data_IF_596586954990
#
_entry.id   IF_596586954990
#
_cell.length_a   1.000
_cell.length_b   1.000
_cell.length_c   1.000
_cell.angle_alpha   90.00
_cell.angle_beta   90.00
_cell.angle_gamma   90.00
#
_symmetry.space_group_name_H-M   'P 1'
#
loop_
_entity.id
_entity.type
_entity.pdbx_description
1 polymer ?
#
# COMPACT_ATOMS: atom_id res chain seq x y z
N UNK A 1 38.92 -39.61 -58.40
CA UNK A 1 37.28 -39.83 -57.84
C UNK A 1 37.27 -40.33 -56.68
N UNK A 2 36.16 -39.61 -56.12
CA UNK A 2 35.51 -39.82 -54.33
C UNK A 2 36.25 -38.81 -53.22
N UNK A 3 35.78 -38.77 -52.21
CA UNK A 3 34.32 -37.64 -52.22
C UNK A 3 34.79 -36.38 -51.51
N UNK A 4 34.26 -35.53 -51.97
CA UNK A 4 33.14 -34.84 -51.53
C UNK A 4 32.67 -34.54 -49.91
N UNK A 5 32.57 -33.05 -49.75
CA UNK A 5 31.90 -33.11 -48.65
C UNK A 5 32.27 -33.17 -47.06
N UNK A 6 32.90 -32.11 -46.39
CA UNK A 6 32.30 -31.93 -45.34
C UNK A 6 32.81 -30.25 -44.89
N UNK A 7 32.39 -29.54 -45.32
CA UNK A 7 32.22 -28.09 -44.90
C UNK A 7 30.39 -27.68 -45.17
N UNK A 8 30.42 -26.79 -44.13
CA UNK A 8 29.18 -26.62 -43.34
C UNK A 8 28.26 -27.50 -43.17
N UNK A 9 27.79 -27.62 -41.56
CA UNK A 9 26.38 -27.06 -41.07
C UNK A 9 26.89 -26.97 -39.52
N UNK A 10 27.18 -25.85 -39.29
CA UNK A 10 26.65 -25.33 -37.72
C UNK A 10 24.92 -25.08 -37.78
N UNK A 11 24.59 -25.93 -37.67
CA UNK A 11 23.23 -26.21 -37.37
C UNK A 11 22.62 -25.67 -35.91
N UNK A 12 22.49 -24.33 -35.43
CA UNK A 12 21.48 -23.71 -35.03
C UNK A 12 21.23 -24.76 -33.27
N UNK A 13 22.37 -24.74 -32.57
CA UNK A 13 21.74 -24.52 -31.32
C UNK A 13 21.10 -23.31 -30.68
N UNK A 14 19.65 -23.45 -31.22
CA UNK A 14 18.70 -22.47 -30.78
C UNK A 14 18.36 -22.95 -28.87
N UNK A 15 19.53 -21.39 -28.13
CA UNK A 15 19.52 -21.77 -26.85
C UNK A 15 17.81 -21.33 -26.56
N UNK A 16 17.53 -22.43 -26.36
CA UNK A 16 16.06 -21.66 -25.51
C UNK A 16 16.51 -21.72 -23.82
N UNK A 17 17.14 -20.66 -23.96
CA UNK A 17 17.32 -19.43 -22.81
C UNK A 17 15.14 -19.44 -22.01
N UNK A 18 15.19 -21.05 -21.03
CA UNK A 18 14.20 -20.25 -20.57
C UNK A 18 14.34 -19.18 -19.67
N UNK A 19 13.66 -17.86 -19.89
CA UNK A 19 13.48 -16.80 -18.94
C UNK A 19 12.82 -18.12 -17.53
N UNK A 20 14.20 -18.06 -16.71
CA UNK A 20 13.06 -18.74 -15.42
C UNK A 20 12.68 -17.11 -15.15
N UNK A 21 11.45 -17.19 -14.95
CA UNK A 21 10.77 -15.99 -14.84
C UNK A 21 10.33 -16.19 -13.43
N UNK A 22 11.55 -15.48 -12.16
CA UNK A 22 11.85 -15.79 -11.04
C UNK A 22 10.36 -15.36 -10.47
N UNK A 23 10.17 -16.84 -9.97
CA UNK A 23 8.70 -16.74 -8.75
C UNK A 23 8.63 -15.87 -8.08
N UNK A 24 7.80 -14.85 -7.96
CA UNK A 24 7.24 -14.06 -6.64
C UNK A 24 7.84 -14.38 -5.52
N UNK A 25 8.56 -13.94 -4.58
CA UNK A 25 8.72 -14.74 -3.36
C UNK A 25 7.52 -14.66 -2.36
N UNK A 26 6.89 -15.12 -1.67
CA UNK A 26 5.90 -15.51 -0.93
C UNK A 26 5.87 -14.34 0.08
N UNK A 27 7.13 -13.79 0.85
CA UNK A 27 7.14 -12.57 1.71
C UNK A 27 6.86 -11.09 0.34
N UNK A 28 7.18 -11.25 -0.84
CA UNK A 28 7.36 -10.13 -1.45
C UNK A 28 5.64 -9.93 -2.07
N UNK A 29 4.92 -11.35 -1.83
CA UNK A 29 3.56 -10.97 -2.53
C UNK A 29 2.87 -10.64 -1.35
N UNK A 30 2.99 -10.61 -0.39
CA UNK A 30 2.56 -10.24 1.30
C UNK A 30 2.88 -8.99 1.70
N UNK A 31 4.00 -8.36 1.11
CA UNK A 31 4.70 -6.82 0.84
C UNK A 31 3.51 -5.81 0.04
N UNK A 32 3.60 -6.56 -1.48
CA UNK A 32 2.97 -6.29 -2.13
C UNK A 32 1.11 -6.29 -2.24
N UNK A 33 0.87 -6.91 -2.11
CA UNK A 33 -0.65 -7.05 -1.40
C UNK A 33 -1.15 -6.08 -0.27
N UNK A 34 0.10 -6.28 0.81
CA UNK A 34 -0.09 -5.14 1.77
C UNK A 34 -0.28 -3.74 1.59
N UNK A 35 0.50 -3.47 0.20
CA UNK A 35 0.65 -1.88 0.05
C UNK A 35 -0.40 -1.43 -1.07
N UNK A 36 -1.37 -2.18 -1.42
CA UNK A 36 -2.43 -1.60 -2.01
C UNK A 36 -3.57 -1.25 -1.18
N UNK A 37 -3.95 -1.65 -0.32
CA UNK A 37 -4.17 -1.08 0.95
C UNK A 37 -4.21 0.43 1.20
N UNK A 38 -2.81 0.68 1.39
CA UNK A 38 -1.91 2.16 1.42
C UNK A 38 -2.73 2.93 0.26
N UNK A 39 -2.41 2.34 -0.56
CA UNK A 39 -2.21 2.70 -2.17
C UNK A 39 -3.72 3.41 -2.50
N UNK A 40 -4.46 2.51 -2.46
CA UNK A 40 -5.98 3.50 -2.34
C UNK A 40 -6.22 4.38 -1.13
N UNK A 41 -5.84 4.47 -0.22
CA UNK A 41 -6.00 5.74 0.81
C UNK A 41 -5.16 6.86 0.78
N UNK A 42 -3.83 6.62 0.22
CA UNK A 42 -2.93 7.30 -0.76
C UNK A 42 -3.80 8.65 -1.81
N UNK A 43 -4.60 7.88 -2.65
CA UNK A 43 -5.28 8.41 -3.55
C UNK A 43 -6.57 8.72 -3.26
N UNK A 44 -7.23 8.46 -2.22
CA UNK A 44 -7.97 9.27 -1.22
C UNK A 44 -7.59 10.39 -1.16
N UNK A 45 -6.87 10.57 -0.01
CA UNK A 45 -5.92 11.57 0.10
C UNK A 45 -5.46 13.16 -0.91
N UNK A 46 -5.03 12.50 -1.64
CA UNK A 46 -4.76 13.41 -2.82
C UNK A 46 -5.73 13.72 -3.72
N UNK A 47 -6.71 13.08 -3.92
CA UNK A 47 -7.87 13.85 -4.32
C UNK A 47 -8.85 15.05 -3.11
N UNK A 48 -8.65 14.92 -1.98
CA UNK A 48 -8.87 15.41 -0.88
C UNK A 48 -8.39 16.76 -0.80
N UNK A 49 -6.51 16.48 -1.16
CA UNK A 49 -5.63 17.78 -1.17
C UNK A 49 -5.59 18.86 -2.34
N UNK A 50 -5.78 17.83 -3.29
CA UNK A 50 -6.55 18.63 -4.82
C UNK A 50 -7.81 19.70 -4.69
N UNK A 51 -8.49 19.09 -4.24
CA UNK A 51 -10.20 19.76 -3.90
C UNK A 51 -10.11 20.85 -3.15
N UNK A 52 -9.07 20.84 -2.27
CA UNK A 52 -8.96 21.73 -0.85
C UNK A 52 -7.60 22.69 -1.11
N UNK A 53 -7.25 22.70 -2.56
CA UNK A 53 -6.19 23.47 -2.96
C UNK A 53 -4.74 23.42 -2.15
N UNK A 54 -4.53 21.76 -1.36
CA UNK A 54 -3.54 21.66 -0.87
C UNK A 54 -2.20 20.79 -1.23
N UNK A 55 -0.94 21.49 -1.58
CA UNK A 55 0.20 20.84 -2.55
C UNK A 55 -0.66 20.49 -3.58
N UNK A 56 -1.46 20.81 -4.87
CA UNK A 56 -1.59 20.31 -5.80
C UNK A 56 -0.85 19.92 -6.62
N UNK A 57 0.13 20.59 -6.80
CA UNK A 57 1.05 19.97 -8.19
C UNK A 57 1.80 18.87 -7.59
N UNK A 58 2.06 18.22 -6.15
CA UNK A 58 2.98 17.00 -5.56
C UNK A 58 1.10 16.01 -5.15
N UNK A 59 0.29 16.27 -5.06
CA UNK A 59 -1.30 15.19 -5.34
C UNK A 59 -1.35 14.86 -6.59
N UNK A 60 -1.46 15.16 -7.10
CA UNK A 60 -1.46 15.22 -8.87
C UNK A 60 -0.85 14.36 -9.24
N UNK A 61 0.59 14.24 -8.86
CA UNK A 61 1.74 13.22 -9.55
C UNK A 61 1.65 11.93 -8.29
N UNK A 62 1.66 12.38 -6.92
CA UNK A 62 1.61 11.03 -6.02
C UNK A 62 0.21 10.24 -6.57
N UNK A 63 -0.66 10.73 -6.72
CA UNK A 63 -2.09 9.92 -6.97
C UNK A 63 -1.59 9.11 -8.40
N UNK A 64 -1.21 9.91 -9.59
CA UNK A 64 -1.02 9.14 -10.87
C UNK A 64 -0.19 8.08 -10.37
N UNK A 65 1.04 8.38 -9.56
CA UNK A 65 1.96 7.03 -9.44
C UNK A 65 1.15 6.22 -8.54
N UNK A 66 0.33 6.40 -7.40
CA UNK A 66 -0.03 5.28 -7.06
C UNK A 66 -0.72 4.39 -7.68
N UNK A 67 -2.08 5.03 -8.89
CA UNK A 67 -2.23 4.54 -9.34
C UNK A 67 -2.15 3.75 -10.53
N UNK A 68 -0.91 3.97 -11.02
CA UNK A 68 0.09 3.04 -12.03
C UNK A 68 0.64 1.91 -10.59
N UNK A 69 0.81 2.23 -10.07
CA UNK A 69 1.76 1.16 -8.59
C UNK A 69 0.81 0.05 -8.39
N UNK A 70 -0.65 0.57 -7.97
CA UNK A 70 -1.68 -0.19 -7.53
C UNK A 70 -2.28 -1.47 -8.85
N UNK A 71 -1.99 -0.69 -10.28
CA UNK A 71 -2.66 -1.50 -10.58
C UNK A 71 -1.54 -2.66 -11.35
N UNK A 72 0.04 -2.50 -11.65
CA UNK A 72 1.05 -2.67 -11.38
C UNK A 72 0.65 -3.72 -11.23
N UNK A 73 0.81 -3.81 -9.43
CA UNK A 73 0.74 -4.55 -8.09
C UNK A 73 -0.70 -5.56 -8.50
N UNK A 74 -1.54 -5.56 -8.75
CA UNK A 74 -3.02 -5.97 -8.93
C UNK A 74 -2.78 -7.08 -10.08
N UNK A 75 -2.19 -6.80 -11.14
CA UNK A 75 -1.42 -7.57 -12.30
C UNK A 75 -0.70 -8.55 -11.92
N UNK A 76 0.44 -8.07 -11.23
CA UNK A 76 0.99 -9.22 -11.02
C UNK A 76 0.71 -10.60 -9.32
N UNK A 77 -0.23 -9.39 -8.69
CA UNK A 77 -0.78 -10.49 -7.99
C UNK A 77 -1.62 -11.28 -8.60
N UNK A 78 -2.59 -10.96 -9.17
CA UNK A 78 -3.40 -12.22 -10.01
C UNK A 78 -2.66 -13.25 -10.65
N UNK A 79 -1.26 -12.72 -11.61
CA UNK A 79 -0.23 -13.89 -11.90
C UNK A 79 0.47 -14.76 -10.74
N UNK A 80 0.48 -14.18 -9.24
CA UNK A 80 1.02 -14.92 -8.33
C UNK A 80 -0.10 -15.74 -7.99
N UNK A 81 -1.10 -15.94 -7.91
CA UNK A 81 -2.52 -15.99 -7.11
C UNK A 81 -2.74 -17.45 -7.98
N UNK A 82 -2.28 -19.17 -7.39
CA UNK A 82 -2.41 -20.04 -7.56
C UNK A 82 -3.66 -20.97 -6.99
N UNK A 83 -4.52 -20.10 -5.88
CA UNK A 83 -5.53 -20.82 -5.66
C UNK A 83 -6.67 -20.09 -5.82
N UNK A 84 -8.36 -20.79 -5.93
CA UNK A 84 -9.21 -20.21 -6.00
C UNK A 84 -9.73 -19.13 -5.57
N UNK A 85 -9.26 -19.37 -4.06
CA UNK A 85 -9.75 -18.29 -3.00
C UNK A 85 -8.91 -16.95 -3.43
N UNK A 86 -7.67 -17.08 -3.19
CA UNK A 86 -7.04 -15.82 -3.59
C UNK A 86 -7.55 -15.10 -4.91
N UNK A 87 -7.56 -15.79 -6.04
CA UNK A 87 -8.01 -15.42 -7.04
C UNK A 87 -9.82 -14.57 -7.70
N UNK A 88 -10.50 -15.12 -6.30
CA UNK A 88 -11.91 -14.73 -5.93
C UNK A 88 -11.97 -13.61 -5.02
N UNK A 89 -10.84 -13.13 -4.01
CA UNK A 89 -10.92 -11.78 -3.67
C UNK A 89 -9.94 -10.88 -4.61
N UNK A 90 -8.81 -11.67 -5.11
CA UNK A 90 -8.72 -10.13 -6.50
C UNK A 90 -9.43 -9.57 -6.91
N UNK A 91 -10.30 -10.50 -7.61
CA UNK A 91 -11.03 -10.52 -8.47
C UNK A 91 -12.31 -8.58 -7.53
N UNK A 92 -12.52 -9.49 -6.46
CA UNK A 92 -13.53 -8.46 -5.72
C UNK A 92 -13.06 -6.86 -5.47
N UNK A 93 -11.30 -7.00 -5.61
CA UNK A 93 -10.65 -6.03 -5.46
C UNK A 93 -10.61 -5.22 -6.70
N UNK A 94 -10.52 -6.06 -7.67
CA UNK A 94 -10.25 -5.29 -9.28
C UNK A 94 -11.93 -5.00 -9.51
N UNK A 95 -13.16 -5.48 -9.17
CA UNK A 95 -14.20 -4.85 -9.30
C UNK A 95 -14.83 -3.20 -8.92
N UNK A 96 -14.38 -3.56 -7.09
CA UNK A 96 -14.04 -1.99 -6.67
C UNK A 96 -13.06 -1.42 -7.01
N UNK A 97 -12.07 -1.46 -7.62
CA UNK A 97 -11.13 -1.14 -8.37
C UNK A 97 -11.76 -0.04 -9.57
N UNK A 98 -12.34 -0.72 -9.99
CA UNK A 98 -13.11 -0.61 -11.72
C UNK A 98 -14.46 0.84 -10.94
N UNK A 99 -15.20 0.37 -9.91
CA UNK A 99 -15.66 1.97 -9.42
C UNK A 99 -15.24 3.19 -9.27
N UNK A 100 -14.04 2.71 -8.56
CA UNK A 100 -13.19 3.86 -8.01
C UNK A 100 -12.71 4.57 -9.15
N UNK A 101 -11.78 4.22 -9.80
CA UNK A 101 -10.80 4.52 -10.58
C UNK A 101 -11.72 6.15 -11.72
N UNK A 102 -13.00 5.80 -11.71
CA UNK A 102 -13.00 7.30 -12.19
C UNK A 102 -13.65 8.03 -11.41
N UNK A 103 -13.84 8.05 -10.27
CA UNK A 103 -14.33 9.34 -9.72
C UNK A 103 -12.61 9.94 -8.77
N UNK A 104 -11.76 8.75 -8.84
CA UNK A 104 -10.60 9.29 -8.44
C UNK A 104 -9.79 10.47 -9.45
N UNK A 105 -9.92 9.88 -10.90
CA UNK A 105 -9.28 10.54 -11.87
C UNK A 105 -9.89 11.89 -12.36
N UNK A 106 -11.29 11.76 -12.03
CA UNK A 106 -12.01 12.69 -12.43
C UNK A 106 -11.93 14.34 -11.56
N UNK A 107 -11.85 15.36 -11.89
CA UNK A 107 -11.82 16.50 -11.46
C UNK A 107 -12.29 16.57 -10.06
N UNK A 108 -11.79 17.40 -8.37
CA UNK A 108 -12.23 16.57 -7.49
C UNK A 108 -13.45 17.50 -7.13
N UNK A 109 -14.49 16.93 -6.62
CA UNK A 109 -15.37 18.03 -6.70
C UNK A 109 -16.27 17.48 -4.79
N UNK A 110 -16.36 18.60 -4.36
CA UNK A 110 -16.67 18.11 -2.88
C UNK A 110 -17.73 17.51 -2.69
N UNK A 111 -18.83 18.04 -3.48
CA UNK A 111 -20.17 16.92 -3.37
C UNK A 111 -20.25 15.08 -3.42
N UNK A 112 -18.99 14.99 -4.17
CA UNK A 112 -18.60 13.39 -4.93
C UNK A 112 -17.47 13.27 -3.57
N UNK A 113 -16.81 14.06 -2.67
CA UNK A 113 -16.16 13.11 -1.78
C UNK A 113 -16.44 12.38 -0.38
N UNK A 114 -17.79 12.61 -0.21
CA UNK A 114 -18.43 11.50 0.73
C UNK A 114 -18.46 10.25 -0.18
N UNK A 115 -18.29 10.12 -0.95
CA UNK A 115 -18.37 8.63 -1.83
C UNK A 115 -16.86 7.99 -2.11
N UNK A 116 -16.21 9.10 -2.40
CA UNK A 116 -14.71 8.72 -2.69
C UNK A 116 -14.12 8.05 -1.34
N UNK A 117 -14.13 8.72 -0.07
CA UNK A 117 -14.29 8.21 0.96
C UNK A 117 -14.91 6.84 1.52
N UNK A 118 -16.05 6.81 1.19
CA UNK A 118 -16.63 5.19 1.10
C UNK A 118 -16.08 4.09 0.43
N UNK A 119 -15.77 4.70 -0.82
CA UNK A 119 -15.03 3.71 -1.94
C UNK A 119 -13.66 3.31 -1.13
N UNK A 120 -12.85 4.28 -1.51
CA UNK A 120 -11.99 4.05 -0.61
C UNK A 120 -11.58 2.85 0.94
N UNK A 121 -12.93 2.80 1.22
CA UNK A 121 -12.59 2.44 2.57
C UNK A 121 -13.27 0.83 2.17
N UNK A 122 -14.03 0.74 1.55
CA UNK A 122 -14.68 -0.13 0.47
C UNK A 122 -13.61 -1.04 0.29
N UNK A 123 -12.72 -0.65 -0.62
CA UNK A 123 -11.30 -0.93 -1.15
C UNK A 123 -10.27 -1.60 -0.39
N UNK A 124 -9.97 -1.41 0.77
CA UNK A 124 -8.96 -1.00 1.76
C UNK A 124 -9.72 -2.36 2.39
N UNK A 125 -11.20 -2.58 2.89
CA UNK A 125 -10.89 -3.86 3.53
C UNK A 125 -11.14 -4.90 3.07
N UNK A 126 -11.39 -4.70 1.46
CA UNK A 126 -11.35 -5.73 0.21
C UNK A 126 -9.42 -6.17 0.69
N UNK A 127 -9.03 -5.08 -0.11
CA UNK A 127 -7.90 -5.65 0.13
C UNK A 127 -6.93 -6.27 1.73
N UNK A 128 -7.39 -5.93 2.52
CA UNK A 128 -6.88 -6.81 3.62
C UNK A 128 -7.83 -8.08 3.94
N UNK A 129 -9.03 -8.41 3.43
CA UNK A 129 -9.21 -9.73 3.32
C UNK A 129 -8.33 -10.78 1.90
N UNK A 130 -7.62 -10.15 1.17
CA UNK A 130 -6.47 -10.70 0.19
C UNK A 130 -5.71 -10.91 1.19
N UNK A 131 -4.70 -10.13 2.05
CA UNK A 131 -3.63 -10.09 2.69
C UNK A 131 -4.10 -11.17 4.00
N UNK A 132 -4.96 -10.93 4.40
CA UNK A 132 -5.06 -12.17 5.83
C UNK A 132 -5.34 -14.03 4.83
N UNK A 133 -5.56 -13.72 3.65
CA UNK A 133 -5.72 -15.07 3.01
C UNK A 133 -4.07 -15.52 2.94
N UNK A 134 -3.74 -14.47 2.49
CA UNK A 134 -2.33 -15.10 1.83
C UNK A 134 -0.88 -15.54 3.38
N UNK A 135 -1.37 -14.68 4.40
CA UNK A 135 -1.09 -14.34 5.61
C UNK A 135 -1.44 -15.85 6.36
N UNK A 136 -2.62 -16.94 6.30
CA UNK A 136 -3.38 -18.08 6.33
C UNK A 136 -2.91 -18.95 5.87
N UNK A 137 -1.98 -18.26 4.69
CA UNK A 137 -1.87 -19.33 4.04
C UNK A 137 -0.16 -19.64 3.69
N UNK A 138 0.41 -18.98 4.33
CA UNK A 138 2.17 -18.77 4.11
C UNK A 138 2.22 -19.73 5.51
N UNK A 139 1.50 -19.26 7.05
CA UNK A 139 1.19 -19.97 8.52
C UNK A 139 2.23 -19.25 9.22
N UNK A 140 3.28 -18.67 8.80
CA UNK A 140 4.36 -18.46 9.36
C UNK A 140 4.15 -16.45 10.01
N UNK A 141 5.16 -16.66 10.92
CA UNK A 141 5.36 -15.40 11.73
C UNK A 141 5.87 -13.72 11.29
N UNK A 142 6.79 -14.26 10.03
CA UNK A 142 7.12 -12.84 9.02
C UNK A 142 5.98 -12.45 8.74
N UNK A 143 5.64 -13.46 7.68
CA UNK A 143 3.95 -12.99 7.33
C UNK A 143 2.86 -11.98 8.13
N UNK A 144 2.51 -12.57 9.25
CA UNK A 144 2.06 -12.20 10.49
C UNK A 144 2.69 -10.14 10.54
N UNK A 145 3.94 -10.69 11.14
CA UNK A 145 4.47 -9.48 11.04
C UNK A 145 4.47 -8.14 9.91
N UNK A 146 4.39 -9.28 8.65
CA UNK A 146 4.21 -7.91 7.50
C UNK A 146 2.81 -7.67 7.06
N UNK A 147 1.82 -8.43 7.46
CA UNK A 147 0.57 -7.74 7.75
C UNK A 147 0.26 -6.73 8.75
N UNK A 148 0.77 -6.43 10.03
CA UNK A 148 0.52 -5.59 11.17
C UNK A 148 1.63 -4.76 10.85
N UNK A 149 2.78 -4.73 10.14
CA UNK A 149 3.52 -3.14 9.72
C UNK A 149 2.92 -2.62 8.88
N UNK A 150 2.21 -3.57 8.18
CA UNK A 150 1.55 -3.31 6.89
C UNK A 150 0.71 -2.53 7.38
N UNK A 151 -0.10 -2.33 8.14
CA UNK A 151 -1.49 -1.98 8.56
C UNK A 151 -1.34 -0.75 9.03
N UNK A 152 -0.33 -0.31 9.79
CA UNK A 152 0.58 0.85 10.11
C UNK A 152 0.39 2.03 8.93
N UNK A 153 1.09 1.51 7.78
CA UNK A 153 1.04 2.30 6.43
C UNK A 153 -0.24 2.46 6.15
N UNK A 154 -1.35 2.13 6.01
CA UNK A 154 -2.36 2.67 5.90
C UNK A 154 -3.32 3.25 7.02
N UNK A 155 -2.91 2.67 8.32
CA UNK A 155 -3.29 3.67 9.49
C UNK A 155 -3.04 5.52 9.10
N UNK A 156 -1.66 5.90 8.49
CA UNK A 156 -1.22 6.54 8.43
C UNK A 156 -1.88 7.33 6.93
N UNK A 157 -1.77 7.04 6.46
CA UNK A 157 -2.55 7.44 5.02
C UNK A 157 -4.30 8.01 5.35
N UNK A 158 -4.97 6.65 5.94
CA UNK A 158 -6.28 6.55 6.44
C UNK A 158 -6.49 8.25 7.24
N UNK A 159 -5.60 8.22 8.39
CA UNK A 159 -5.85 9.46 9.04
C UNK A 159 -5.56 10.73 8.36
N UNK A 160 -4.72 10.73 7.06
CA UNK A 160 -4.71 12.31 6.75
C UNK A 160 -5.79 11.88 5.76
N UNK A 161 -6.38 10.97 5.02
CA UNK A 161 -7.18 10.63 4.30
C UNK A 161 -8.48 11.54 4.93
N UNK A 162 -8.68 10.77 6.13
CA UNK A 162 -10.19 11.88 6.97
C UNK A 162 -9.21 13.19 7.41
N UNK A 163 -8.60 13.30 7.92
CA UNK A 163 -7.83 15.12 8.21
C UNK A 163 -7.85 16.16 6.84
N UNK A 164 -8.11 15.26 5.70
CA UNK A 164 -8.05 16.61 4.46
C UNK A 164 -9.09 16.37 4.28
N UNK A 165 -10.24 15.03 4.37
CA UNK A 165 -11.55 15.74 4.38
C UNK A 165 -12.38 16.41 5.45
N UNK A 166 -12.01 16.25 6.72
CA UNK A 166 -12.65 17.53 7.85
C UNK A 166 -11.91 18.51 7.37
N UNK A 167 -10.86 19.02 7.38
CA UNK A 167 -10.17 20.49 6.42
C UNK A 167 -10.82 20.85 5.48
N UNK A 168 -11.29 20.38 4.30
CA UNK A 168 -11.78 20.74 3.46
C UNK A 168 -13.54 20.76 3.80
N UNK A 169 -13.96 20.75 4.76
CA UNK A 169 -15.48 20.78 5.19
C UNK A 169 -16.24 19.53 4.59
N UNK A 170 -15.52 18.61 3.92
CA UNK A 170 -16.31 17.27 3.55
C UNK A 170 -17.34 16.85 4.74
N UNK A 171 -18.58 16.61 4.23
CA UNK A 171 -19.51 15.95 5.32
C UNK A 171 -19.73 14.58 5.09
N UNK A 172 -19.38 13.82 5.59
CA UNK A 172 -19.34 12.28 5.69
C UNK A 172 -20.38 11.63 6.82
N UNK A 173 -20.58 10.41 6.43
CA UNK A 173 -20.92 9.57 7.78
C UNK A 173 -19.76 9.34 8.74
N UNK A 174 -19.66 8.96 9.76
CA UNK A 174 -18.79 8.35 10.86
C UNK A 174 -17.22 9.18 10.57
N UNK A 175 -17.23 10.12 9.40
CA UNK A 175 -15.77 10.96 9.65
C UNK A 175 -15.01 11.03 10.78
N UNK A 176 -15.55 11.82 11.78
CA UNK A 176 -14.82 11.91 13.13
C UNK A 176 -14.70 11.12 13.78
N UNK A 177 -15.26 9.97 13.99
CA UNK A 177 -15.10 8.50 14.51
C UNK A 177 -14.39 8.02 14.09
N UNK A 178 -14.04 7.51 12.36
CA UNK A 178 -13.02 6.82 11.74
C UNK A 178 -11.65 7.35 11.60
N UNK A 179 -11.83 8.52 11.61
CA UNK A 179 -10.38 9.94 11.98
C UNK A 179 -10.28 9.15 13.37
N UNK A 180 -11.06 9.34 14.60
CA UNK A 180 -10.31 9.07 15.86
C UNK A 180 -9.88 7.56 16.07
N UNK A 181 -10.70 6.31 15.23
CA UNK A 181 -10.42 5.22 15.43
C UNK A 181 -9.25 4.52 14.63
N UNK A 182 -8.55 5.22 13.46
CA UNK A 182 -7.28 5.05 12.97
C UNK A 182 -6.45 5.93 13.63
N UNK A 183 -6.36 6.92 14.12
CA UNK A 183 -5.12 7.26 15.04
C UNK A 183 -5.03 6.54 16.66
N UNK A 184 -5.77 6.05 17.07
CA UNK A 184 -6.10 4.98 18.18
C UNK A 184 -5.51 3.77 18.05
N UNK A 185 -5.69 2.77 16.60
CA UNK A 185 -5.54 1.69 16.83
C UNK A 185 -3.94 2.07 15.79
N UNK A 186 -3.39 2.87 15.46
CA UNK A 186 -1.93 3.26 15.11
C UNK A 186 -1.47 2.60 16.50
N UNK A 187 -1.58 3.42 17.50
CA UNK A 187 -0.31 3.45 18.36
C UNK A 187 -0.71 1.78 19.26
N UNK A 188 -2.46 1.26 18.98
CA UNK A 188 -2.38 -0.29 19.25
C UNK A 188 -1.38 -1.61 18.73
N UNK A 189 -1.03 -0.97 17.11
CA UNK A 189 -0.43 -1.50 16.41
C UNK A 189 0.90 -1.74 17.04
N UNK A 190 1.39 -0.26 16.99
CA UNK A 190 2.70 -0.07 17.45
C UNK A 190 3.18 -0.88 18.91
N UNK A 191 2.34 -0.78 19.84
CA UNK A 191 2.79 -1.54 21.24
C UNK A 191 2.50 -3.05 20.62
N UNK A 192 1.64 -3.67 20.01
CA UNK A 192 1.97 -5.12 19.50
C UNK A 192 2.83 -5.47 19.59
N UNK A 193 3.60 -4.92 18.18
CA UNK A 193 5.21 -5.21 17.32
C UNK A 193 6.38 -5.07 18.10
N UNK A 194 6.26 -3.83 19.03
CA UNK A 194 7.09 -3.57 19.85
C UNK A 194 7.15 -4.90 21.02
N UNK A 195 5.99 -5.54 21.61
CA UNK A 195 5.81 -6.65 22.78
C UNK A 195 6.20 -8.13 21.99
N UNK A 196 5.75 -8.03 20.58
CA UNK A 196 6.45 -9.56 19.80
C UNK A 196 7.93 -10.00 20.06
N UNK A 197 8.86 -8.51 20.18
CA UNK A 197 10.07 -8.60 20.35
C UNK A 197 10.55 -8.61 18.58
N UNK A 198 11.74 -7.40 18.66
CA UNK A 198 11.69 -7.41 17.20
C UNK A 198 12.75 -8.55 16.90
N UNK A 199 12.92 -9.16 15.83
CA UNK A 199 13.62 -10.19 14.97
C UNK A 199 14.78 -9.52 14.65
N UNK A 200 15.35 -8.79 14.81
CA UNK A 200 16.93 -8.04 14.95
C UNK A 200 16.90 -6.78 14.90
N UNK A 201 18.25 -6.51 15.12
CA UNK A 201 18.55 -4.94 15.35
C UNK A 201 18.05 -3.88 15.05
N UNK A 202 17.79 -4.37 13.34
CA UNK A 202 17.51 -3.32 12.24
C UNK A 202 15.89 -2.81 12.37
N UNK A 203 15.12 -3.90 12.42
CA UNK A 203 13.72 -3.55 12.97
C UNK A 203 13.96 -2.89 14.19
N UNK A 204 14.07 -3.61 15.41
CA UNK A 204 13.75 -2.97 16.54
C UNK A 204 14.21 -1.56 16.85
N UNK A 205 15.60 -0.78 16.05
CA UNK A 205 15.31 0.69 15.58
C UNK A 205 14.40 1.29 14.43
N UNK A 206 14.06 0.56 13.44
CA UNK A 206 12.73 1.42 12.70
C UNK A 206 11.36 1.23 13.79
N UNK A 207 11.08 0.25 14.51
CA UNK A 207 10.08 0.15 15.61
C UNK A 207 9.89 1.78 16.14
N UNK A 208 11.02 1.65 16.91
CA UNK A 208 11.70 2.92 17.90
C UNK A 208 11.33 4.52 16.90
N UNK A 209 12.21 3.75 15.67
CA UNK A 209 12.13 5.55 15.02
C UNK A 209 10.43 6.05 14.71
N UNK A 210 9.96 5.06 14.81
CA UNK A 210 8.61 5.22 13.82
C UNK A 210 7.67 5.36 15.37
N UNK A 211 7.50 5.18 16.14
CA UNK A 211 7.32 5.32 17.33
C UNK A 211 7.35 6.66 17.88
N UNK A 212 8.70 7.24 17.58
CA UNK A 212 8.96 8.37 18.18
C UNK A 212 8.01 9.52 16.94
N UNK A 213 8.75 8.99 15.60
CA UNK A 213 7.89 9.98 14.52
C UNK A 213 5.89 10.44 14.65
N UNK A 214 5.41 9.33 15.23
CA UNK A 214 4.23 9.09 15.28
C UNK A 214 3.36 9.95 16.32
N UNK A 215 4.38 9.67 17.62
CA UNK A 215 4.13 10.44 18.72
C UNK A 215 4.31 12.08 18.42
N UNK A 216 5.04 12.33 17.22
CA UNK A 216 4.89 14.16 17.16
C UNK A 216 4.21 14.16 16.09
N UNK A 217 4.06 13.58 15.14
CA UNK A 217 2.88 13.78 14.49
C UNK A 217 1.61 13.66 14.80
N UNK A 218 0.93 12.70 15.60
CA UNK A 218 0.04 13.21 15.93
C UNK A 218 -0.39 13.88 17.32
N UNK A 219 0.43 14.91 17.45
CA UNK A 219 0.51 16.40 17.89
C UNK A 219 -0.37 16.99 17.44
N UNK A 220 0.30 17.20 15.84
CA UNK A 220 -0.81 17.91 14.77
C UNK A 220 -1.92 17.79 14.60
N UNK A 221 -2.21 16.55 14.22
CA UNK A 221 -3.66 15.72 14.17
C UNK A 221 -4.43 16.53 15.47
N UNK A 222 -4.16 16.87 16.86
CA UNK A 222 -4.81 17.59 17.68
C UNK A 222 -5.13 18.91 17.69
N UNK A 223 -4.88 19.41 16.68
CA UNK A 223 -4.21 20.59 16.94
C UNK A 223 -5.82 21.46 16.76
N UNK A 224 -6.10 22.64 17.49
CA UNK A 224 -7.54 23.42 16.75
C UNK A 224 -7.48 23.84 15.22
N UNK A 225 -6.89 24.40 15.28
CA UNK A 225 -6.59 24.32 14.08
C UNK A 225 -5.77 23.55 12.46
N UNK A 226 -6.61 23.64 11.71
CA UNK A 226 -6.31 23.26 10.27
C UNK A 226 -4.62 23.20 9.46
N UNK A 227 -4.06 22.50 9.62
CA UNK A 227 -2.75 22.17 9.37
C UNK A 227 -2.25 21.70 8.17
N UNK A 228 -3.16 21.51 7.27
CA UNK A 228 -3.27 19.99 6.19
C UNK A 228 -1.88 20.53 5.31
N UNK A 229 -0.89 21.09 5.43
CA UNK A 229 0.24 21.09 4.84
C UNK A 229 1.20 20.34 5.29
N UNK A 230 1.04 20.26 6.60
CA UNK A 230 1.86 19.92 8.00
C UNK A 230 1.63 17.83 7.76
N UNK A 231 0.27 17.99 8.03
CA UNK A 231 0.03 16.56 7.83
C UNK A 231 0.23 15.78 6.89
N UNK A 232 0.17 16.73 5.54
CA UNK A 232 0.69 15.52 4.17
C UNK A 232 1.79 15.38 3.80
N UNK A 233 2.64 16.11 4.65
CA UNK A 233 4.30 16.31 4.80
C UNK A 233 4.46 14.81 5.66
N UNK A 234 3.92 14.93 6.92
CA UNK A 234 4.24 13.87 7.98
C UNK A 234 3.71 12.65 7.65
N UNK A 235 2.43 12.56 6.81
CA UNK A 235 2.08 11.20 6.25
C UNK A 235 2.88 9.94 4.98
N UNK A 236 3.41 11.70 4.29
CA UNK A 236 4.29 10.60 3.63
C UNK A 236 5.67 10.45 3.99
N UNK A 237 5.92 11.02 5.21
CA UNK A 237 7.20 10.63 5.44
C UNK A 237 7.31 9.66 6.38
N UNK A 238 6.02 8.93 7.50
CA UNK A 238 6.12 8.44 8.19
C UNK A 238 5.78 7.03 7.39
N UNK A 239 4.82 7.15 5.84
CA UNK A 239 4.63 6.09 4.93
C UNK A 239 5.55 5.55 4.60
N UNK A 240 6.95 6.61 3.86
CA UNK A 240 8.27 5.68 3.70
C UNK A 240 8.52 5.06 4.87
N UNK A 241 8.84 5.47 5.99
CA UNK A 241 9.50 4.94 6.76
C UNK A 241 9.12 3.51 7.20
N UNK A 242 8.19 3.49 7.25
CA UNK A 242 6.40 2.06 7.70
C UNK A 242 6.92 1.78 6.25
N UNK A 243 6.84 2.20 5.20
CA UNK A 243 7.61 1.00 3.79
C UNK A 243 8.74 0.52 4.34
N UNK A 244 9.47 1.31 4.65
CA UNK A 244 10.65 0.60 4.85
C UNK A 244 10.81 -0.83 5.91
N UNK A 245 9.97 -0.35 6.87
CA UNK A 245 10.32 -1.61 8.15
C UNK A 245 9.44 -2.25 7.40
N UNK A 246 8.53 -2.57 6.80
CA UNK A 246 7.52 -3.52 6.32
C UNK A 246 8.59 -4.43 5.24
N UNK A 247 10.05 -3.25 4.48
CA UNK A 247 10.10 -4.15 3.63
C UNK A 247 11.20 -5.21 4.49
N UNK A 248 11.86 -4.57 5.21
CA UNK A 248 12.89 -5.37 6.64
C UNK A 248 12.29 -6.37 7.21
N UNK A 249 10.84 -6.63 7.36
CA UNK A 249 9.98 -7.51 7.84
C UNK A 249 10.06 -8.72 6.80
N UNK A 250 9.89 -8.45 5.70
CA UNK A 250 9.63 -9.37 4.23
C UNK A 250 11.36 -9.45 3.97
N UNK A 251 12.15 -9.22 4.58
CA UNK A 251 13.67 -9.68 4.39
C UNK A 251 14.12 -9.47 2.80
N UNK A 252 13.21 -8.12 2.12
CA UNK A 252 13.78 -7.85 0.74
C UNK A 252 15.08 -7.04 1.08
N UNK A 253 15.86 -6.69 -0.20
CA UNK A 253 17.42 -6.20 0.05
C UNK A 253 17.39 -5.06 -1.20
N UNK A 254 16.62 -4.99 -1.59
CA UNK A 254 16.15 -3.76 -2.66
C UNK A 254 15.18 -3.02 -2.27
N UNK A 255 15.38 -1.49 -2.43
CA UNK A 255 14.16 -0.54 -2.45
C UNK A 255 13.42 -0.84 -3.76
N UNK A 256 12.96 -1.91 -4.06
CA UNK A 256 11.79 -1.85 -5.21
C UNK A 256 10.56 -1.27 -5.55
N UNK A 257 10.20 -0.35 -4.23
CA UNK A 257 9.04 0.50 -4.30
C UNK A 257 9.30 2.09 -3.56
#
# INVERSE_FOLDING_TARGET
MKGFMRALLLGCSLLISSTSWAQMATLEAMNMAGLQRSLGQIIAKDYMMIGSDVKVASAIRQRDESIALFEKHHQQLKDYATDEQSRASLAKVEAIWAEYKPLITAQPDKAQAPLVLATAEKLVKECQQTVDLLEKQNGDAASHAINRSGWNRVLTQRTAMFYMARAWGVTAPNLDAEFQASVKEFGSIMQELQASKAPNPEIAEALRKTDAKWQFASKALSSKDFVPTIVAINADSMFRQLNEMTRLYAGLTTDSL
#
